data_IF_441827426794
#
_entry.id   IF_441827426794
#
_cell.length_a   1.000
_cell.length_b   1.000
_cell.length_c   1.000
_cell.angle_alpha   90.00
_cell.angle_beta   90.00
_cell.angle_gamma   90.00
#
_symmetry.space_group_name_H-M   'P 1'
#
loop_
_entity.id
_entity.type
_entity.pdbx_description
1 polymer ?
#
# COMPACT_ATOMS: atom_id res chain seq x y z
N UNK A 1 -22.34 -1.15 -18.49
CA UNK A 1 -22.30 -1.39 -16.96
C UNK A 1 -21.88 -2.78 -16.27
N UNK A 2 -20.52 -2.58 -16.04
CA UNK A 2 -20.18 -4.50 -15.73
C UNK A 2 -21.24 -4.52 -14.16
N UNK A 3 -22.00 -5.85 -14.77
CA UNK A 3 -22.77 -6.56 -13.36
C UNK A 3 -21.66 -6.46 -12.32
N UNK A 4 -21.92 -5.83 -11.23
CA UNK A 4 -21.52 -6.25 -9.66
C UNK A 4 -22.17 -7.77 -9.26
N UNK A 5 -21.22 -8.36 -9.20
CA UNK A 5 -21.75 -9.90 -8.82
C UNK A 5 -22.25 -9.57 -7.54
N UNK A 6 -23.37 -10.24 -7.26
CA UNK A 6 -24.42 -10.06 -6.15
C UNK A 6 -23.48 -10.50 -5.42
N UNK A 7 -22.79 -10.21 -4.62
CA UNK A 7 -21.75 -10.50 -3.21
C UNK A 7 -22.93 -10.04 -2.17
N UNK A 8 -23.04 -11.05 -1.78
CA UNK A 8 -24.04 -10.76 0.12
C UNK A 8 -23.51 -9.60 0.71
N UNK A 9 -23.90 -8.89 1.11
CA UNK A 9 -23.45 -6.93 1.21
C UNK A 9 -23.72 -7.26 2.97
N UNK A 10 -23.49 -8.33 3.38
CA UNK A 10 -23.19 -8.77 4.77
C UNK A 10 -21.86 -9.72 4.98
N UNK A 11 -21.53 -10.05 3.65
CA UNK A 11 -20.04 -10.94 3.87
C UNK A 11 -19.02 -9.83 3.63
N UNK A 12 -18.03 -10.41 4.63
CA UNK A 12 -16.69 -9.80 5.08
C UNK A 12 -15.98 -9.30 3.45
N UNK A 13 -16.25 -8.21 3.04
CA UNK A 13 -14.91 -7.55 1.98
C UNK A 13 -13.34 -8.18 1.94
N UNK A 14 -12.99 -8.62 1.56
CA UNK A 14 -11.57 -9.07 1.02
C UNK A 14 -10.40 -8.20 0.26
N UNK A 15 -10.02 -8.06 1.04
CA UNK A 15 -8.99 -7.26 0.37
C UNK A 15 -7.27 -7.23 0.36
N UNK A 16 -6.41 -6.87 -0.39
CA UNK A 16 -5.12 -7.23 -0.18
C UNK A 16 -4.13 -6.06 -0.63
N UNK A 17 -3.20 -5.79 -0.01
CA UNK A 17 -1.99 -4.28 -0.23
C UNK A 17 -0.97 -5.61 -0.65
N UNK A 18 -0.75 -4.86 -1.88
CA UNK A 18 0.52 -5.03 -2.42
C UNK A 18 1.42 -3.84 -2.39
N UNK A 19 2.77 -3.42 -1.89
CA UNK A 19 3.24 -2.58 -1.60
C UNK A 19 4.91 -2.11 -2.18
N UNK A 20 5.87 -1.12 -2.50
CA UNK A 20 6.85 -0.94 -2.56
C UNK A 20 7.57 -1.97 -3.60
N UNK A 21 7.27 -2.52 -4.58
CA UNK A 21 7.13 -3.36 -5.46
C UNK A 21 8.62 -2.92 -6.03
N UNK A 22 8.87 -1.56 -6.41
CA UNK A 22 10.28 -1.09 -7.00
C UNK A 22 10.30 -1.83 -8.34
N UNK A 23 9.52 -2.12 -8.99
CA UNK A 23 9.76 -2.38 -10.94
C UNK A 23 10.50 -1.38 -11.47
N UNK A 24 11.50 -1.93 -11.99
CA UNK A 24 12.51 -1.17 -13.40
C UNK A 24 11.49 -1.66 -14.77
N UNK A 25 12.00 -0.28 -16.01
CA UNK A 25 11.74 -0.49 -16.94
C UNK A 25 12.39 -2.07 -17.67
N UNK A 26 13.26 -2.58 -17.14
CA UNK A 26 13.49 -3.69 -17.84
C UNK A 26 13.53 -4.91 -16.56
N UNK A 27 13.08 -6.06 -17.11
CA UNK A 27 12.20 -7.00 -16.15
C UNK A 27 13.18 -8.29 -15.58
N UNK A 28 14.87 -7.57 -15.79
CA UNK A 28 15.82 -8.15 -14.90
C UNK A 28 16.48 -6.99 -14.17
N UNK A 29 15.77 -6.11 -13.73
CA UNK A 29 15.72 -4.94 -12.80
C UNK A 29 16.14 -5.41 -11.50
N UNK A 30 17.11 -5.45 -10.61
CA UNK A 30 17.42 -5.70 -9.37
C UNK A 30 17.52 -4.27 -8.69
N UNK A 31 16.86 -4.32 -6.84
CA UNK A 31 17.62 -3.86 -5.96
C UNK A 31 18.00 -4.85 -5.02
N UNK A 32 18.70 -4.17 -4.50
CA UNK A 32 19.94 -4.74 -3.50
C UNK A 32 20.55 -6.26 -3.94
N UNK A 33 20.50 -6.70 -4.93
CA UNK A 33 20.24 -8.23 -5.63
C UNK A 33 19.58 -9.14 -5.64
N UNK A 34 18.06 -8.38 -5.66
CA UNK A 34 16.69 -8.84 -5.54
C UNK A 34 16.22 -8.64 -6.79
N UNK A 35 16.01 -9.32 -7.57
CA UNK A 35 14.62 -9.33 -9.06
C UNK A 35 13.92 -9.22 -8.26
N UNK A 36 13.32 -7.50 -8.65
CA UNK A 36 12.04 -7.12 -8.46
C UNK A 36 10.83 -7.99 -9.02
N UNK A 37 10.80 -7.87 -10.48
CA UNK A 37 9.57 -8.23 -11.32
C UNK A 37 9.34 -10.00 -10.88
N UNK A 38 10.44 -10.80 -10.74
CA UNK A 38 10.63 -12.34 -10.31
C UNK A 38 10.00 -12.09 -8.43
N UNK A 39 10.08 -11.30 -7.80
CA UNK A 39 10.07 -11.37 -6.70
C UNK A 39 8.17 -10.84 -6.18
N UNK A 40 8.06 -9.69 -7.06
CA UNK A 40 6.49 -9.46 -7.33
C UNK A 40 5.62 -10.82 -7.80
N UNK A 41 5.96 -11.72 -9.06
CA UNK A 41 5.83 -12.47 -10.06
C UNK A 41 5.23 -13.55 -8.57
N UNK A 42 6.06 -13.62 -7.98
CA UNK A 42 5.85 -14.74 -6.96
C UNK A 42 4.57 -14.15 -5.67
N UNK A 43 5.08 -13.30 -5.09
CA UNK A 43 3.77 -12.82 -4.19
C UNK A 43 2.62 -12.41 -4.85
N UNK A 44 2.79 -12.34 -5.91
CA UNK A 44 1.31 -12.44 -6.69
C UNK A 44 0.72 -14.02 -7.01
N UNK A 45 1.71 -14.57 -7.34
CA UNK A 45 1.38 -16.54 -7.41
C UNK A 45 0.88 -17.12 -5.82
N UNK A 46 1.57 -16.46 -4.68
CA UNK A 46 1.09 -16.85 -3.24
C UNK A 46 -0.72 -16.15 -3.08
N UNK A 47 -0.97 -14.70 -3.13
CA UNK A 47 -1.89 -14.05 -3.59
C UNK A 47 -3.33 -15.00 -3.85
N UNK A 48 -2.94 -15.65 -5.06
CA UNK A 48 -3.45 -16.51 -6.12
C UNK A 48 -4.06 -17.49 -5.60
N UNK A 49 -3.11 -18.20 -4.90
CA UNK A 49 -2.80 -19.24 -4.31
C UNK A 49 -4.10 -19.37 -2.62
N UNK A 50 -3.66 -18.36 -2.03
CA UNK A 50 -4.28 -18.72 -1.32
C UNK A 50 -5.49 -17.67 -1.07
N UNK A 51 -5.92 -16.46 -1.75
CA UNK A 51 -6.84 -16.09 -1.47
C UNK A 51 -7.79 -15.95 -3.01
N UNK A 52 -8.81 -16.77 -2.74
CA UNK A 52 -9.48 -17.05 -3.91
C UNK A 52 -10.70 -15.90 -4.62
N UNK A 53 -10.77 -15.02 -3.43
CA UNK A 53 -12.03 -14.02 -3.51
C UNK A 53 -11.43 -12.73 -3.08
N UNK A 54 -11.48 -11.71 -4.34
CA UNK A 54 -10.70 -10.61 -3.50
C UNK A 54 -11.19 -9.65 -4.44
N UNK A 55 -11.94 -8.60 -3.20
CA UNK A 55 -12.69 -7.44 -3.86
C UNK A 55 -12.19 -6.55 -3.85
N UNK A 56 -11.33 -5.88 -3.94
CA UNK A 56 -10.09 -4.94 -3.79
C UNK A 56 -8.37 -5.08 -4.11
N UNK A 57 -7.51 -4.97 -4.82
CA UNK A 57 -6.18 -4.61 -5.12
C UNK A 57 -6.04 -3.51 -4.24
N UNK A 58 -4.97 -2.97 -3.21
CA UNK A 58 -4.63 -2.01 -2.88
C UNK A 58 -3.11 -1.77 -3.12
N UNK A 59 -2.55 -1.43 -3.88
CA UNK A 59 -1.13 -0.60 -4.57
C UNK A 59 -0.89 0.68 -3.56
N UNK A 60 0.19 0.50 -2.88
CA UNK A 60 0.37 1.44 -1.70
C UNK A 60 1.40 2.74 -1.84
N UNK A 61 1.85 2.21 -3.29
CA UNK A 61 3.37 3.30 -3.36
C UNK A 61 4.63 2.27 -3.67
N UNK A 62 5.10 3.57 -4.65
CA UNK A 62 6.87 2.57 -4.82
C UNK A 62 6.99 1.56 -5.68
N UNK A 63 5.78 1.84 -6.58
CA UNK A 63 5.44 0.51 -7.73
C UNK A 63 6.60 0.20 -8.48
N UNK A 64 7.27 2.01 -8.93
CA UNK A 64 8.41 1.89 -9.56
C UNK A 64 9.70 2.63 -8.74
N UNK A 65 10.70 1.65 -8.91
CA UNK A 65 11.51 2.51 -8.80
C UNK A 65 12.69 3.43 -9.98
N UNK A 66 11.96 3.07 -10.94
CA UNK A 66 13.11 4.63 -12.00
C UNK A 66 11.75 5.44 -12.56
N UNK A 67 10.47 5.04 -12.25
CA UNK A 67 9.99 6.12 -12.80
C UNK A 67 9.21 6.20 -13.83
N UNK A 68 9.96 5.23 -15.07
CA UNK A 68 9.33 4.49 -16.15
C UNK A 68 7.92 4.22 -16.54
N UNK A 69 7.63 4.86 -17.72
CA UNK A 69 6.29 4.15 -18.17
C UNK A 69 6.38 2.40 -18.32
N UNK A 70 7.46 1.73 -18.47
CA UNK A 70 7.38 0.40 -18.93
C UNK A 70 7.35 -0.19 -17.20
N UNK A 71 7.88 0.49 -16.08
CA UNK A 71 7.66 -0.71 -14.84
C UNK A 71 6.10 -0.26 -14.66
N UNK A 72 5.47 0.93 -14.75
CA UNK A 72 3.97 0.95 -14.36
C UNK A 72 3.40 -0.02 -15.56
N UNK A 73 3.27 0.01 -16.47
CA UNK A 73 2.77 -0.99 -17.26
C UNK A 73 3.75 -2.57 -16.88
N UNK A 74 4.33 -2.56 -16.43
CA UNK A 74 4.82 -3.92 -16.25
C UNK A 74 4.00 -4.68 -14.37
N UNK A 75 4.01 -3.54 -13.78
CA UNK A 75 3.15 -3.40 -12.43
C UNK A 75 1.39 -3.69 -13.39
N UNK A 76 1.50 -3.26 -13.58
CA UNK A 76 -0.45 -3.48 -14.35
C UNK A 76 -0.50 -4.81 -15.00
N UNK A 77 0.49 -5.18 -15.55
CA UNK A 77 0.20 -6.55 -16.18
C UNK A 77 0.18 -8.11 -15.57
N UNK A 78 1.51 -7.62 -14.63
CA UNK A 78 1.48 -8.76 -13.14
C UNK A 78 0.49 -8.81 -12.10
N UNK A 79 -0.06 -7.26 -11.78
CA UNK A 79 -1.21 -7.39 -10.76
C UNK A 79 -2.48 -7.86 -11.77
N UNK A 80 -2.65 -7.52 -13.27
CA UNK A 80 -3.79 -7.97 -13.52
C UNK A 80 -3.92 -9.55 -13.60
N UNK A 81 -3.35 -10.04 -13.33
CA UNK A 81 -3.25 -11.56 -13.01
C UNK A 81 -4.02 -12.03 -11.64
N UNK A 82 -4.64 -11.16 -10.79
CA UNK A 82 -5.40 -11.04 -9.67
C UNK A 82 -6.78 -10.65 -10.09
N UNK A 83 -7.41 -11.64 -10.42
CA UNK A 83 -8.83 -11.19 -10.96
C UNK A 83 -9.70 -10.33 -10.21
N UNK A 84 -9.62 -9.21 -9.61
CA UNK A 84 -10.36 -8.04 -8.74
C UNK A 84 -9.52 -6.38 -9.18
N UNK A 85 -10.73 -5.69 -8.94
CA UNK A 85 -10.74 -4.00 -9.24
C UNK A 85 -9.17 -3.81 -8.57
N UNK A 86 -8.43 -3.00 -8.68
CA UNK A 86 -7.27 -1.92 -8.19
C UNK A 86 -7.36 -0.69 -7.92
N UNK A 87 -6.72 0.10 -6.57
CA UNK A 87 -6.42 0.98 -7.13
C UNK A 87 -4.74 1.39 -6.36
N UNK A 88 -4.27 2.20 -6.75
CA UNK A 88 -3.08 2.47 -7.51
C UNK A 88 -2.81 4.42 -5.92
N UNK A 89 -1.91 4.36 -5.44
CA UNK A 89 -1.38 5.46 -4.67
C UNK A 89 -0.01 5.75 -5.18
N UNK A 90 1.00 6.96 -5.67
CA UNK A 90 2.13 7.54 -5.27
C UNK A 90 2.78 6.96 -4.24
N UNK A 91 4.28 6.35 -3.90
CA UNK A 91 5.19 6.62 -2.61
C UNK A 91 6.21 7.32 -3.57
N UNK A 92 7.11 7.50 -2.88
CA UNK A 92 8.43 7.98 -3.39
C UNK A 92 9.46 8.21 -4.26
N UNK A 93 9.15 7.02 -5.11
CA UNK A 93 9.89 6.94 -5.75
C UNK A 93 8.92 6.69 -7.30
N UNK A 94 7.88 7.17 -6.77
CA UNK A 94 7.01 6.91 -7.92
C UNK A 94 6.91 8.07 -8.92
N UNK A 95 6.54 8.28 -10.08
CA UNK A 95 6.43 9.39 -11.34
C UNK A 95 5.26 9.84 -11.36
N UNK A 96 4.32 10.81 -10.50
CA UNK A 96 2.44 10.61 -10.56
C UNK A 96 2.41 10.85 -11.74
N UNK A 97 2.68 11.77 -12.97
CA UNK A 97 2.32 11.86 -14.41
C UNK A 97 2.52 10.56 -15.25
N UNK A 98 3.90 9.76 -14.98
CA UNK A 98 3.63 8.83 -15.63
C UNK A 98 2.71 7.79 -15.01
N UNK A 99 3.01 7.57 -13.97
CA UNK A 99 1.91 6.72 -12.97
C UNK A 99 0.12 6.94 -13.69
N UNK A 100 0.06 8.18 -13.83
CA UNK A 100 -1.26 8.64 -14.22
C UNK A 100 -1.82 8.16 -15.91
N UNK A 101 -0.27 8.71 -16.61
CA UNK A 101 -0.27 7.54 -17.86
C UNK A 101 -0.06 6.25 -18.36
N UNK A 102 0.11 5.66 -17.48
CA UNK A 102 0.02 4.18 -16.82
C UNK A 102 -1.57 3.52 -16.67
N UNK A 103 -2.00 4.81 -15.71
CA UNK A 103 -3.50 4.37 -15.45
C UNK A 103 -4.68 4.78 -16.45
N UNK A 104 -4.31 5.32 -17.54
CA UNK A 104 -5.44 5.99 -18.18
C UNK A 104 -6.45 4.96 -18.66
N UNK A 105 -7.36 5.59 -19.05
CA UNK A 105 -9.16 4.85 -19.46
C UNK A 105 -9.00 3.81 -17.93
N UNK A 106 -8.73 3.96 -16.72
CA UNK A 106 -8.93 2.83 -15.75
C UNK A 106 -9.40 3.46 -14.75
N UNK A 107 -9.68 2.87 -13.11
CA UNK A 107 -9.96 3.38 -12.00
C UNK A 107 -9.21 3.19 -11.24
N UNK A 108 -7.69 3.19 -11.44
CA UNK A 108 -6.63 2.38 -10.59
C UNK A 108 -6.28 3.93 -9.62
N UNK A 109 -6.27 5.12 -10.02
CA UNK A 109 -6.19 6.21 -9.02
C UNK A 109 -7.47 6.88 -9.07
N UNK A 110 -8.70 6.64 -9.16
CA UNK A 110 -9.90 7.26 -7.93
C UNK A 110 -9.35 6.72 -6.36
N UNK A 111 -9.72 7.95 -6.29
CA UNK A 111 -9.20 8.21 -4.08
C UNK A 111 -10.18 7.91 -3.91
N UNK A 112 -11.46 7.44 -3.70
CA UNK A 112 -12.20 6.61 -3.08
C UNK A 112 -13.09 5.85 -3.54
N UNK A 113 -13.61 4.72 -2.89
CA UNK A 113 -13.87 3.34 -3.10
C UNK A 113 -14.89 3.23 -1.90
N UNK A 114 -15.90 2.38 -2.12
CA UNK A 114 -17.02 2.20 -1.68
C UNK A 114 -17.35 0.52 -1.73
N UNK A 115 -17.20 -0.43 -0.70
CA UNK A 115 -17.22 -1.75 -0.78
C UNK A 115 -18.00 -2.27 0.71
N UNK A 116 -19.15 -2.79 0.26
CA UNK A 116 -20.15 -3.36 1.04
C UNK A 116 -20.32 -2.08 2.05
N UNK A 117 -20.10 -2.40 3.67
CA UNK A 117 -20.31 -1.32 4.46
C UNK A 117 -19.06 -0.17 4.66
N UNK A 118 -17.98 -0.52 3.57
CA UNK A 118 -16.74 0.04 4.06
C UNK A 118 -16.61 1.43 2.93
N UNK A 119 -16.09 2.50 3.36
CA UNK A 119 -14.98 3.49 2.17
C UNK A 119 -13.74 3.23 2.52
N UNK A 120 -13.07 3.06 1.51
CA UNK A 120 -11.54 3.20 1.32
C UNK A 120 -11.21 4.60 0.58
N UNK A 121 -10.31 5.09 1.51
CA UNK A 121 -9.71 6.51 0.48
C UNK A 121 -8.49 6.51 0.74
N UNK A 122 -7.97 7.15 -0.24
CA UNK A 122 -6.52 6.60 -0.96
C UNK A 122 -5.97 8.17 -1.00
N UNK A 123 -4.71 8.44 -0.03
CA UNK A 123 -4.62 9.56 -0.20
C UNK A 123 -2.95 9.88 -0.99
N UNK A 124 -2.79 10.72 -1.88
CA UNK A 124 -1.36 10.86 -1.81
C UNK A 124 -0.63 11.93 -1.35
N UNK A 125 0.59 10.88 -0.74
CA UNK A 125 1.61 11.62 0.52
C UNK A 125 2.60 11.80 -0.29
N UNK A 126 2.83 11.52 -1.14
CA UNK A 126 4.26 11.84 -2.45
C UNK A 126 4.39 13.41 -2.11
N UNK A 127 6.06 13.81 -2.18
CA UNK A 127 6.78 14.96 -2.44
C UNK A 127 7.32 15.20 -3.44
N UNK A 128 6.82 15.71 -4.98
CA UNK A 128 8.21 15.69 -5.82
C UNK A 128 9.71 16.17 -5.10
N UNK A 129 10.68 15.03 -5.81
CA UNK A 129 11.78 15.12 -5.61
C UNK A 129 12.12 15.05 -3.28
N UNK A 130 11.04 14.34 -2.86
CA UNK A 130 11.61 14.33 -1.86
C UNK A 130 11.35 13.00 -1.08
N UNK A 131 11.90 12.13 -0.21
CA UNK A 131 11.80 11.09 0.26
C UNK A 131 10.68 10.69 1.68
N UNK A 132 10.49 11.83 2.21
CA UNK A 132 9.72 12.15 3.01
C UNK A 132 7.85 13.00 2.47
N UNK A 133 7.34 11.87 3.13
CA UNK A 133 6.01 12.33 2.75
C UNK A 133 5.52 13.93 2.66
N UNK A 134 4.25 14.43 2.69
CA UNK A 134 3.26 15.56 2.92
C UNK A 134 2.25 15.61 2.50
N UNK A 135 0.83 15.30 3.18
CA UNK A 135 -0.32 15.31 2.76
C UNK A 135 -0.87 17.60 2.58
N UNK A 136 -0.53 17.04 1.43
CA UNK A 136 -1.51 18.61 1.09
C UNK A 136 -2.51 18.96 1.78
N UNK A 137 -3.41 20.43 1.40
CA UNK A 137 -3.99 20.75 2.38
C UNK A 137 -5.34 20.08 1.32
N UNK A 138 -5.23 19.81 0.31
CA UNK A 138 -6.43 19.26 -1.21
C UNK A 138 -6.78 17.95 -0.22
N UNK A 139 -5.44 17.23 -0.53
CA UNK A 139 -5.41 15.65 -0.13
C UNK A 139 -6.17 15.51 1.74
N UNK A 140 -6.24 16.60 2.73
CA UNK A 140 -6.89 16.92 3.60
C UNK A 140 -8.38 16.84 3.63
N UNK A 141 -8.64 17.62 2.87
CA UNK A 141 -9.92 18.17 2.34
C UNK A 141 -10.71 16.85 1.28
N UNK A 142 -9.61 15.89 1.18
CA UNK A 142 -10.41 15.13 0.53
C UNK A 142 -10.69 13.88 1.54
N UNK A 143 -10.32 13.57 2.18
CA UNK A 143 -10.31 13.34 3.00
C UNK A 143 -11.31 13.41 3.77
N UNK A 144 -11.38 14.96 4.93
CA UNK A 144 -12.54 14.99 5.36
C UNK A 144 -13.83 15.12 4.79
N UNK A 145 -14.03 15.37 3.24
CA UNK A 145 -14.66 15.12 2.55
C UNK A 145 -15.57 13.93 2.56
N UNK A 146 -14.76 12.82 2.06
CA UNK A 146 -15.11 11.08 2.29
C UNK A 146 -15.57 10.70 3.47
N UNK A 147 -14.71 11.27 4.57
CA UNK A 147 -15.69 11.00 5.18
C UNK A 147 -17.11 11.47 6.06
N UNK A 148 -16.99 12.60 5.73
CA UNK A 148 -18.44 13.33 5.83
C UNK A 148 -19.76 12.99 5.01
N UNK A 149 -18.97 12.66 3.74
CA UNK A 149 -20.05 11.93 3.12
C UNK A 149 -20.58 10.86 3.01
N UNK A 150 -19.93 9.92 4.06
CA UNK A 150 -20.20 8.65 4.30
C UNK A 150 -20.04 8.42 5.87
N UNK A 151 -21.67 8.99 7.01
CA UNK A 151 -21.25 9.06 7.61
C UNK A 151 -21.40 7.69 8.22
N UNK A 152 -21.93 6.84 7.87
CA UNK A 152 -22.71 5.26 8.46
C UNK A 152 -22.37 4.11 7.66
N UNK A 153 -20.67 4.42 7.07
CA UNK A 153 -19.67 3.29 6.97
C UNK A 153 -18.69 3.52 7.62
N UNK A 154 -17.97 2.31 7.89
CA UNK A 154 -16.74 2.38 8.35
C UNK A 154 -15.64 2.89 7.78
N UNK A 155 -14.55 3.41 7.63
CA UNK A 155 -13.40 4.08 6.91
C UNK A 155 -12.41 3.47 7.51
N UNK A 156 -11.14 2.96 5.34
CA UNK A 156 -9.84 2.23 5.84
C UNK A 156 -9.36 3.71 5.26
N UNK A 157 -8.52 4.39 5.47
CA UNK A 157 -7.63 5.68 5.13
C UNK A 157 -5.98 4.84 4.55
N UNK A 158 -5.69 5.16 3.78
CA UNK A 158 -4.52 4.21 2.94
C UNK A 158 -3.74 5.78 2.28
N UNK A 159 -2.33 5.87 2.73
CA UNK A 159 -1.03 6.62 1.99
C UNK A 159 0.12 5.95 2.20
N UNK A 160 1.03 6.29 1.42
CA UNK A 160 2.32 5.78 1.60
C UNK A 160 3.37 6.04 2.97
N UNK A 161 3.38 7.25 3.02
CA UNK A 161 4.05 7.12 4.48
C UNK A 161 3.98 7.20 5.51
N UNK A 162 4.62 6.49 6.55
CA UNK A 162 4.52 6.59 8.09
C UNK A 162 4.06 7.59 9.13
N UNK A 163 2.61 7.17 9.52
CA UNK A 163 2.62 8.59 10.14
C UNK A 163 2.71 8.66 11.79
N UNK A 164 3.49 7.21 11.99
CA UNK A 164 4.06 7.43 13.27
C UNK A 164 5.81 6.65 13.24
N UNK A 165 6.08 7.06 14.72
CA UNK A 165 7.71 6.46 14.41
C UNK A 165 7.23 4.91 14.85
N UNK A 166 8.21 4.31 14.17
CA UNK A 166 8.42 2.72 13.83
C UNK A 166 9.10 2.22 14.74
N UNK A 167 9.84 3.31 15.40
CA UNK A 167 11.20 2.46 16.15
C UNK A 167 12.69 2.06 15.63
N UNK A 168 12.54 2.65 14.67
CA UNK A 168 14.03 2.36 13.06
C UNK A 168 14.20 3.69 12.64
N UNK A 169 15.38 3.84 13.96
CA UNK A 169 15.88 5.46 13.88
C UNK A 169 16.00 6.25 12.23
N UNK A 170 16.86 5.29 11.93
CA UNK A 170 17.02 5.99 9.82
C UNK A 170 15.71 5.98 9.22
N UNK A 171 14.71 5.77 9.32
CA UNK A 171 13.17 5.73 9.06
C UNK A 171 12.41 6.77 9.61
N UNK A 172 12.87 7.32 10.75
CA UNK A 172 11.99 8.49 11.39
C UNK A 172 12.02 9.73 10.42
N UNK A 173 12.70 10.29 10.21
CA UNK A 173 12.88 11.12 9.12
C UNK A 173 12.26 11.74 8.30
N UNK A 174 12.27 9.99 7.48
CA UNK A 174 11.49 10.03 5.78
C UNK A 174 10.30 9.64 6.03
N UNK A 175 9.65 10.10 7.17
CA UNK A 175 7.85 9.44 7.39
C UNK A 175 7.13 10.85 6.99
N UNK A 176 5.41 10.59 6.82
CA UNK A 176 5.11 11.63 7.04
C UNK A 176 5.38 13.11 7.79
N UNK A 177 5.76 13.90 7.42
CA UNK A 177 5.91 15.29 7.99
C UNK A 177 5.03 15.76 8.35
N UNK A 178 3.32 15.92 8.47
CA UNK A 178 2.80 16.68 8.76
C UNK A 178 1.54 15.71 9.77
N UNK A 179 1.90 14.40 10.14
CA UNK A 179 1.21 13.59 11.05
C UNK A 179 -0.14 14.43 11.72
N UNK A 180 0.23 15.19 12.63
CA UNK A 180 -0.99 15.63 13.20
C UNK A 180 -2.21 16.17 12.71
N UNK A 181 -1.59 17.26 11.24
CA UNK A 181 -2.71 17.48 10.68
C UNK A 181 -3.78 16.38 10.08
N UNK A 182 -3.42 15.41 9.98
CA UNK A 182 -4.04 14.12 9.58
C UNK A 182 -4.53 13.19 10.69
N UNK A 183 -4.08 13.14 11.73
CA UNK A 183 -5.30 12.81 13.09
C UNK A 183 -5.51 13.69 13.32
N UNK A 184 -6.41 15.23 13.51
CA UNK A 184 -6.42 15.95 13.54
C UNK A 184 -7.85 15.60 12.34
N UNK A 185 -7.87 15.07 11.42
CA UNK A 185 -9.17 15.17 10.85
C UNK A 185 -9.53 13.79 11.16
N UNK A 186 -8.72 12.85 11.23
CA UNK A 186 -8.93 11.22 11.96
C UNK A 186 -9.92 11.65 13.20
N UNK A 187 -9.46 12.60 13.85
CA UNK A 187 -9.68 12.05 15.30
C UNK A 187 -11.38 12.77 15.18
N UNK A 188 -11.91 13.18 14.69
CA UNK A 188 -13.36 13.72 14.48
C UNK A 188 -13.84 12.89 14.17
N UNK A 189 -13.79 12.32 13.38
CA UNK A 189 -14.81 10.44 12.36
C UNK A 189 -14.71 9.29 13.34
N UNK A 190 -15.26 8.64 14.60
CA UNK A 190 -15.48 7.89 14.99
C UNK A 190 -15.31 6.61 14.54
N UNK A 191 -15.87 6.66 13.22
CA UNK A 191 -15.99 6.02 12.15
C UNK A 191 -15.29 5.23 11.35
N UNK A 192 -13.90 5.88 11.80
CA UNK A 192 -12.46 5.61 10.89
C UNK A 192 -12.02 4.48 11.78
N UNK A 193 -11.89 3.07 10.90
CA UNK A 193 -11.20 1.97 11.62
C UNK A 193 -10.14 1.58 11.52
N UNK A 194 -9.01 2.43 10.25
CA UNK A 194 -7.93 1.34 10.32
C UNK A 194 -7.24 2.80 9.47
N UNK A 195 -6.04 3.28 9.81
CA UNK A 195 -4.85 3.35 8.58
C UNK A 195 -3.56 2.44 7.86
N UNK A 196 -3.92 2.70 6.99
CA UNK A 196 -3.00 1.24 6.29
C UNK A 196 -1.63 2.91 5.41
N UNK A 197 -0.54 1.64 5.56
CA UNK A 197 0.32 2.34 4.62
C UNK A 197 1.36 1.52 4.14
N UNK A 198 2.57 1.55 3.05
CA UNK A 198 3.57 1.16 2.81
C UNK A 198 4.91 1.78 3.28
N UNK A 199 6.15 1.90 2.25
CA UNK A 199 7.04 2.67 2.56
C UNK A 199 7.78 1.83 3.85
N UNK A 200 7.55 1.43 4.86
CA UNK A 200 8.59 1.29 5.50
C UNK A 200 9.24 -0.27 5.68
N UNK A 201 8.80 -1.01 4.54
CA UNK A 201 8.34 -2.57 3.96
C UNK A 201 9.09 -3.48 5.61
N UNK A 202 7.90 -3.41 6.39
CA UNK A 202 8.08 -3.66 7.63
C UNK A 202 6.47 -4.12 8.01
N UNK A 203 6.20 -5.38 8.52
CA UNK A 203 4.78 -5.30 8.99
C UNK A 203 4.50 -4.65 10.64
N UNK A 204 3.51 -3.46 10.66
CA UNK A 204 2.96 -3.55 11.51
C UNK A 204 1.72 -3.48 11.81
N UNK A 205 1.26 -3.41 13.10
CA UNK A 205 -0.03 -3.70 13.60
C UNK A 205 0.22 -3.10 15.40
N UNK A 206 -0.98 -1.88 14.92
CA UNK A 206 -0.53 -0.97 16.14
C UNK A 206 -1.82 -0.50 16.40
N UNK A 207 -2.72 0.64 17.46
CA UNK A 207 -3.52 0.65 17.56
C UNK A 207 -2.93 2.46 18.33
N UNK A 208 -4.01 3.42 18.03
CA UNK A 208 -4.13 4.77 18.62
C UNK A 208 -5.94 4.99 18.27
N UNK A 209 -6.21 5.19 19.31
CA UNK A 209 -7.52 6.20 20.19
C UNK A 209 -8.50 4.93 19.36
N UNK A 210 -8.14 3.58 19.65
CA UNK A 210 -9.09 2.21 18.78
C UNK A 210 -8.93 2.47 17.36
N UNK A 211 -8.23 3.14 16.49
CA UNK A 211 -8.32 3.37 15.01
C UNK A 211 -6.79 2.35 15.07
N UNK A 212 -6.71 1.28 13.77
CA UNK A 212 -5.66 0.50 13.78
C UNK A 212 -5.21 1.28 12.84
N UNK A 213 -3.12 0.88 13.64
CA UNK A 213 -2.06 1.35 12.53
C UNK A 213 -1.14 0.23 11.37
N UNK A 214 -1.62 0.12 10.45
CA UNK A 214 -1.04 -0.66 9.96
C UNK A 214 0.05 -0.74 8.40
N UNK A 215 1.08 -1.22 8.77
CA UNK A 215 1.67 -1.38 7.35
C UNK A 215 1.88 -2.94 6.92
N UNK A 216 2.69 -2.68 5.79
CA UNK A 216 2.58 -4.07 4.66
C UNK A 216 4.35 -4.56 5.00
N UNK A 217 4.91 -5.44 4.43
CA UNK A 217 5.71 -5.68 4.19
C UNK A 217 6.06 -5.55 2.69
N UNK A 218 7.32 -5.11 2.16
CA UNK A 218 7.40 -5.20 0.62
C UNK A 218 7.25 -6.40 -0.02
N UNK A 219 6.98 -6.31 -1.55
CA UNK A 219 6.71 -7.14 -2.04
C UNK A 219 8.14 -7.47 -3.11
N UNK A 220 9.40 -6.95 -2.11
CA UNK A 220 10.62 -7.07 -2.84
C UNK A 220 11.20 -7.18 -1.70
N UNK A 221 12.22 -6.34 -1.15
CA UNK A 221 12.99 -6.22 0.04
C UNK A 221 12.93 -5.90 1.13
N UNK A 222 12.98 -6.40 2.05
CA UNK A 222 12.30 -5.63 3.76
C UNK A 222 13.23 -4.92 4.73
N UNK A 223 13.04 -4.26 4.91
CA UNK A 223 14.20 -3.56 6.10
C UNK A 223 13.52 -3.76 7.69
N UNK A 224 14.75 -4.25 8.07
CA UNK A 224 14.82 -4.49 9.43
C UNK A 224 14.62 -3.54 10.74
N UNK A 225 13.39 -4.13 11.37
CA UNK A 225 12.83 -3.61 12.46
C UNK A 225 13.85 -2.93 13.58
N UNK A 226 14.05 -1.80 13.94
CA UNK A 226 14.86 -1.31 15.42
C UNK A 226 15.97 -1.14 15.04
N UNK A 227 16.40 -1.08 13.49
CA UNK A 227 17.60 -0.23 13.35
C UNK A 227 17.87 0.95 13.18
N UNK A 228 19.14 1.03 13.91
CA UNK A 228 19.70 2.56 14.15
C UNK A 228 20.17 3.13 12.50
N UNK A 229 20.60 2.50 11.73
CA UNK A 229 21.56 2.05 10.66
C UNK A 229 20.65 1.76 9.52
N UNK A 230 20.31 1.50 7.78
CA UNK A 230 19.91 1.13 6.85
C UNK A 230 20.32 0.12 7.32
N UNK A 231 19.30 -0.93 7.05
CA UNK A 231 19.74 -2.68 7.31
C UNK A 231 18.33 -3.12 6.64
N UNK A 232 18.69 -4.15 5.40
CA UNK A 232 17.84 -4.96 5.03
C UNK A 232 17.78 -6.59 6.51
N UNK A 233 16.33 -6.95 6.27
CA UNK A 233 15.88 -8.00 6.61
C UNK A 233 16.28 -9.50 6.00
N UNK A 234 16.37 -10.30 6.34
CA UNK A 234 16.06 -11.44 5.71
C UNK A 234 14.85 -12.59 5.51
N UNK A 235 13.91 -11.31 5.84
CA UNK A 235 12.28 -11.91 6.32
C UNK A 235 12.23 -12.15 4.11
N UNK A 236 11.53 -12.71 4.09
CA UNK A 236 10.65 -12.96 2.70
C UNK A 236 10.06 -11.89 2.27
N UNK A 237 9.79 -11.61 0.92
CA UNK A 237 8.79 -10.79 0.71
C UNK A 237 7.64 -11.00 0.60
N UNK A 238 6.20 -10.30 0.54
CA UNK A 238 4.80 -11.02 1.34
C UNK A 238 3.74 -9.68 0.62
N UNK A 239 2.79 -9.92 1.27
CA UNK A 239 1.60 -8.83 1.47
C UNK A 239 0.66 -8.96 2.46
N UNK A 240 -0.17 -8.05 2.45
CA UNK A 240 -1.05 -7.57 3.48
C UNK A 240 -2.43 -8.18 3.38
N UNK A 241 -3.30 -9.45 3.86
CA UNK A 241 -4.84 -8.98 3.46
C UNK A 241 -5.47 -8.18 4.77
N UNK A 242 -6.58 -7.99 4.30
CA UNK A 242 -7.57 -7.47 5.26
C UNK A 242 -9.26 -7.81 5.17
N UNK A 243 -9.97 -8.14 5.93
CA UNK A 243 -11.45 -8.86 5.72
C UNK A 243 -11.77 -7.79 6.63
N UNK A 244 -13.02 -7.11 5.69
CA UNK A 244 -13.72 -5.98 6.32
C UNK A 244 -14.87 -6.74 6.35
N UNK A 245 -15.39 -6.56 7.77
CA UNK A 245 -17.17 -6.80 7.96
C UNK A 245 -17.36 -5.96 8.29
N UNK A 246 -19.02 -6.09 8.03
CA UNK A 246 -20.35 -5.33 7.78
C UNK A 246 -20.65 -4.56 9.45
N UNK A 247 -20.08 -5.23 10.43
CA UNK A 247 -20.04 -4.34 11.51
C UNK A 247 -18.84 -3.54 12.55
N UNK A 248 -17.92 -3.30 11.13
CA UNK A 248 -16.56 -2.40 11.42
C UNK A 248 -15.40 -3.45 11.86
N UNK A 249 -15.72 -4.56 12.28
CA UNK A 249 -14.54 -5.39 12.62
C UNK A 249 -13.44 -5.64 11.19
N UNK A 250 -12.34 -5.38 11.89
CA UNK A 250 -11.39 -5.83 10.84
C UNK A 250 -10.29 -7.35 11.29
N UNK A 251 -10.15 -7.83 10.33
CA UNK A 251 -9.32 -9.19 10.26
C UNK A 251 -8.00 -8.41 9.75
N UNK A 252 -6.67 -9.07 9.75
CA UNK A 252 -6.23 -8.91 8.65
C UNK A 252 -4.71 -9.48 9.16
N UNK A 253 -3.80 -9.93 8.31
CA UNK A 253 -2.71 -10.76 8.31
C UNK A 253 -1.75 -10.64 7.21
N UNK A 254 -0.31 -10.72 7.67
CA UNK A 254 0.48 -10.96 6.58
C UNK A 254 1.01 -12.61 6.02
N UNK A 255 1.00 -12.89 4.46
CA UNK A 255 1.51 -13.72 3.78
C UNK A 255 2.62 -13.63 3.17
N UNK A 256 4.07 -14.01 3.55
CA UNK A 256 5.46 -14.43 2.93
C UNK A 256 5.57 -15.27 2.15
N UNK A 257 6.48 -15.52 0.64
CA UNK A 257 7.21 -16.32 0.27
C UNK A 257 7.36 -17.53 1.07
N UNK A 258 7.34 -18.53 1.15
CA UNK A 258 7.99 -19.96 1.88
C UNK A 258 9.36 -20.06 0.77
N UNK A 259 10.24 -20.41 1.85
CA UNK A 259 11.47 -21.13 1.16
C UNK A 259 11.79 -20.10 -0.07
N UNK A 260 11.80 -18.73 0.18
CA UNK A 260 12.55 -17.44 -0.41
C UNK A 260 13.97 -17.53 0.53
N UNK A 261 15.20 -17.45 -0.78
CA UNK A 261 16.55 -17.42 -0.44
C UNK A 261 17.25 -16.42 -1.28
N UNK A 262 17.79 -15.03 -0.73
CA UNK A 262 18.07 -14.07 -1.19
C UNK A 262 19.37 -13.52 -0.45
N UNK A 263 20.44 -13.34 -1.68
CA UNK A 263 22.03 -12.53 -1.05
C UNK A 263 21.58 -11.02 -0.97
N UNK A 264 21.82 -10.10 0.20
CA UNK A 264 22.08 -9.07 0.03
C UNK A 264 22.80 -8.47 -0.53
N UNK A 265 23.14 -7.95 -1.99
CA UNK A 265 24.53 -6.91 -2.53
C UNK A 265 24.12 -5.23 -1.95
N UNK A 266 25.07 -5.22 -0.84
CA UNK A 266 25.17 -4.11 -0.63
C UNK A 266 26.19 -3.10 -1.56
N UNK A 267 26.52 -3.54 -2.16
CA UNK A 267 27.81 -3.17 -3.59
C UNK A 267 26.45 -2.52 -4.86
N UNK A 268 25.84 -3.34 -4.77
CA UNK A 268 24.23 -2.71 -5.87
C UNK A 268 23.92 -1.22 -5.69
N UNK A 269 23.75 -0.06 -6.35
CA UNK A 269 23.07 1.26 -6.41
C UNK A 269 21.84 0.48 -6.28
N UNK A 270 20.80 1.42 -5.53
CA UNK A 270 19.51 1.33 -5.51
C UNK A 270 19.09 1.64 -4.56
N UNK A 271 19.69 2.27 -2.91
CA UNK A 271 18.82 2.94 -1.47
C UNK A 271 19.33 4.07 -1.53
#
# INVERSE_FOLDING_TARGET
MPSVSTVNPDAPALLVQLSDSHLFAEADGSLLGMNTHDSLQRVIGLVREQQPQIDLVLATGDLSQDGSLASYQQFRDLTGQIDAPARWIPGNHDEPQVMAHAAVHSDLLEPVVDIGHWRVTLLDSAVPGSVPGYLQDQQLQLLAQALSEAPHRHHLVCFHHHPVSIGCAWMEPIGLRNPEALFAVLDRFPQVKAVLWGHVHQEIDRERNGVRLLASPSTCIQFAPGSEDFKVSEQAPGYRWLRLHADGRLETGVERIKGFEFTVDYGSNGY
#
